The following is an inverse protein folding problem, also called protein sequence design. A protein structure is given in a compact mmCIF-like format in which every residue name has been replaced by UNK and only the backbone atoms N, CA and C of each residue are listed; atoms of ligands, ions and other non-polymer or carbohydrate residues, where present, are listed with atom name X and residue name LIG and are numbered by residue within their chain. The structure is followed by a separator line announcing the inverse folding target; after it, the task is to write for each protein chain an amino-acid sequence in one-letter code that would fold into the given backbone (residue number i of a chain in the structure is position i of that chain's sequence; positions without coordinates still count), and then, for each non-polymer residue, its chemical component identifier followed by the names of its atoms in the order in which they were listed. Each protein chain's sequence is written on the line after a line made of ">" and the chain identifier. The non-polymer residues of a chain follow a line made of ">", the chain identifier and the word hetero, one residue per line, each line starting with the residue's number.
data_IF_165731900069
#
_entry.id   IF_165731900069
#
_cell.length_a   1.000
_cell.length_b   1.000
_cell.length_c   1.000
_cell.angle_alpha   90.00
_cell.angle_beta   90.00
_cell.angle_gamma   90.00
#
_symmetry.space_group_name_H-M   'P 1'
#
loop_
_entity.id
_entity.type
_entity.pdbx_description
1 polymer ?
#
# COMPACT_ATOMS: atom_id res chain seq x y z
N UNK A 1 -4.76 -28.57 49.22
CA UNK A 1 -5.92 -28.51 48.71
C UNK A 1 -6.84 -27.48 49.08
N UNK A 2 -7.51 -26.33 48.34
CA UNK A 2 -8.37 -25.67 48.87
C UNK A 2 -8.85 -24.85 47.72
N UNK A 3 -10.05 -25.24 47.52
CA UNK A 3 -10.85 -24.98 46.10
C UNK A 3 -11.70 -23.33 46.16
N UNK A 4 -11.10 -22.70 45.20
CA UNK A 4 -11.62 -21.14 45.38
C UNK A 4 -12.28 -20.94 43.70
N UNK A 5 -13.97 -20.91 43.96
CA UNK A 5 -14.13 -20.46 42.79
C UNK A 5 -14.21 -19.22 42.48
N UNK A 6 -14.61 -19.23 40.73
CA UNK A 6 -14.73 -18.19 40.21
C UNK A 6 -16.35 -17.31 40.42
N UNK A 7 -16.42 -16.12 40.63
CA UNK A 7 -17.52 -15.47 40.10
C UNK A 7 -17.95 -15.14 39.04
N UNK A 8 -18.96 -15.45 38.29
CA UNK A 8 -19.86 -15.18 37.05
C UNK A 8 -20.13 -13.87 37.58
N UNK A 9 -19.91 -12.70 36.87
CA UNK A 9 -20.38 -11.31 37.15
C UNK A 9 -21.42 -11.70 35.59
N UNK A 10 -23.11 -11.75 36.00
CA UNK A 10 -24.82 -12.06 34.51
C UNK A 10 -24.76 -10.49 35.06
N UNK A 11 -24.44 -9.70 33.36
CA UNK A 11 -24.95 -8.45 32.88
C UNK A 11 -26.31 -8.70 32.20
N UNK A 12 -27.05 -8.45 32.92
CA UNK A 12 -28.31 -8.19 32.14
C UNK A 12 -28.55 -7.49 30.95
N UNK A 13 -29.21 -7.08 29.88
CA UNK A 13 -29.29 -6.42 29.24
C UNK A 13 -30.57 -5.78 29.48
N UNK A 14 -30.73 -4.05 28.86
CA UNK A 14 -31.97 -3.10 29.34
C UNK A 14 -32.77 -3.23 28.49
N UNK A 15 -33.63 -2.77 28.85
CA UNK A 15 -35.06 -2.91 28.27
C UNK A 15 -34.82 -1.79 26.52
N UNK A 16 -35.96 -1.78 25.44
CA UNK A 16 -35.88 -1.69 24.38
C UNK A 16 -36.90 -0.30 24.29
N UNK A 17 -36.01 1.33 24.09
CA UNK A 17 -36.39 2.45 24.56
C UNK A 17 -36.17 2.97 22.89
N UNK A 18 -37.42 3.45 22.54
CA UNK A 18 -37.67 4.63 21.39
C UNK A 18 -36.23 4.94 20.26
N UNK A 19 -36.10 4.99 19.84
CA UNK A 19 -35.46 5.27 18.24
C UNK A 19 -35.73 6.47 18.34
N UNK A 20 -35.32 7.59 17.67
CA UNK A 20 -35.12 9.44 17.65
C UNK A 20 -35.53 9.29 16.02
N UNK A 21 -36.18 10.16 15.60
CA UNK A 21 -36.87 10.56 14.45
C UNK A 21 -35.71 11.05 13.19
N UNK A 22 -36.06 10.15 11.76
CA UNK A 22 -35.55 10.26 10.59
C UNK A 22 -35.77 11.31 9.87
N UNK A 23 -34.54 12.11 9.75
CA UNK A 23 -34.82 13.43 9.06
C UNK A 23 -35.28 13.40 7.65
N UNK A 24 -35.39 12.55 7.00
CA UNK A 24 -35.58 12.15 5.51
C UNK A 24 -37.29 12.12 4.70
N UNK A 25 -38.78 12.20 6.02
CA UNK A 25 -39.73 12.87 5.55
C UNK A 25 -40.04 13.88 5.14
N UNK A 26 -39.32 14.61 4.79
CA UNK A 26 -39.73 15.92 4.05
C UNK A 26 -39.50 16.33 2.64
N UNK A 27 -39.85 15.99 2.09
CA UNK A 27 -39.89 16.19 0.61
C UNK A 27 -41.48 15.63 -0.33
N UNK A 28 -42.41 15.87 -0.72
CA UNK A 28 -43.09 15.77 -1.57
C UNK A 28 -43.33 16.10 -2.84
N UNK A 29 -43.77 15.48 -3.77
CA UNK A 29 -43.58 15.00 -5.76
C UNK A 29 -43.74 16.75 -6.10
N UNK A 30 -42.84 16.82 -7.37
CA UNK A 30 -43.44 18.29 -7.87
C UNK A 30 -44.30 17.82 -8.98
N UNK A 31 -45.03 18.63 -8.71
CA UNK A 31 -46.32 19.04 -9.84
C UNK A 31 -45.79 19.03 -11.02
N UNK A 32 -46.34 18.04 -11.65
CA UNK A 32 -46.60 18.54 -13.65
C UNK A 32 -47.75 19.16 -13.96
N UNK A 33 -47.05 21.00 -14.65
CA UNK A 33 -48.14 21.58 -14.95
C UNK A 33 -47.45 22.10 -16.47
N UNK A 34 -48.42 21.44 -17.44
CA UNK A 34 -48.00 22.03 -18.95
C UNK A 34 -47.81 23.99 -19.30
N UNK A 35 -46.94 23.87 -20.27
CA UNK A 35 -46.79 25.13 -20.97
C UNK A 35 -46.52 24.71 -22.29
N UNK A 36 -47.55 25.39 -23.45
CA UNK A 36 -47.10 24.73 -24.78
C UNK A 36 -46.15 25.75 -25.59
N UNK A 37 -46.11 25.62 -26.64
CA UNK A 37 -44.02 26.23 -27.00
C UNK A 37 -44.72 27.65 -27.67
N UNK A 38 -43.51 28.57 -27.92
CA UNK A 38 -43.47 29.59 -28.58
C UNK A 38 -42.05 29.03 -29.82
N UNK A 39 -42.83 28.94 -31.18
CA UNK A 39 -41.74 28.77 -32.01
C UNK A 39 -40.77 29.95 -32.92
N UNK A 40 -39.31 30.10 -32.28
CA UNK A 40 -38.58 31.01 -32.92
C UNK A 40 -37.47 30.16 -33.60
N UNK A 41 -37.68 30.04 -34.92
CA UNK A 41 -36.64 30.01 -35.66
C UNK A 41 -35.14 30.41 -35.59
N UNK A 42 -34.21 29.73 -35.39
CA UNK A 42 -32.68 30.09 -35.59
C UNK A 42 -31.75 29.02 -36.02
N UNK A 43 -31.58 28.94 -36.98
CA UNK A 43 -30.78 28.23 -37.57
C UNK A 43 -29.25 28.15 -36.95
N UNK A 44 -28.50 27.58 -35.95
CA UNK A 44 -26.91 27.30 -35.32
C UNK A 44 -26.65 26.38 -35.75
N UNK A 45 -25.74 25.94 -36.52
CA UNK A 45 -24.41 25.13 -37.03
C UNK A 45 -24.25 24.62 -35.11
N UNK A 46 -24.72 23.33 -34.58
CA UNK A 46 -23.43 22.73 -33.65
C UNK A 46 -22.47 22.52 -34.51
N UNK A 47 -20.74 23.31 -33.92
CA UNK A 47 -19.56 22.77 -34.52
C UNK A 47 -19.02 21.94 -33.48
N UNK A 48 -19.07 20.88 -33.98
CA UNK A 48 -18.25 19.85 -32.86
C UNK A 48 -16.64 20.21 -32.50
N UNK A 49 -16.34 20.88 -31.46
CA UNK A 49 -15.22 20.88 -30.85
C UNK A 49 -14.66 19.34 -30.53
N UNK A 50 -13.80 19.26 -31.12
CA UNK A 50 -12.70 18.15 -31.19
C UNK A 50 -11.73 19.00 -29.88
N UNK A 51 -11.51 18.05 -28.94
CA UNK A 51 -10.38 18.76 -28.00
C UNK A 51 -8.73 17.75 -28.46
N UNK A 52 -8.43 18.43 -29.70
CA UNK A 52 -6.80 18.53 -29.52
C UNK A 52 -6.07 18.34 -28.35
N UNK A 53 -5.00 17.55 -28.71
CA UNK A 53 -4.13 17.98 -27.88
C UNK A 53 -3.17 18.60 -28.63
N UNK A 54 -2.64 20.03 -28.16
CA UNK A 54 -2.00 21.00 -28.96
C UNK A 54 -1.00 21.17 -28.35
N UNK A 55 0.27 19.98 -28.77
CA UNK A 55 1.76 20.41 -28.51
C UNK A 55 2.07 21.69 -28.89
N UNK A 56 2.55 22.42 -28.16
CA UNK A 56 2.98 23.96 -28.39
C UNK A 56 4.70 23.32 -29.09
N UNK A 57 5.07 24.44 -29.81
CA UNK A 57 6.18 24.60 -30.90
C UNK A 57 7.32 24.56 -29.83
N UNK A 58 7.63 23.63 -29.08
CA UNK A 58 9.13 24.26 -28.56
C UNK A 58 10.12 23.20 -28.98
N UNK A 59 11.18 23.10 -29.31
CA UNK A 59 11.99 22.76 -29.68
C UNK A 59 12.45 21.46 -28.59
N UNK A 60 12.59 19.98 -29.27
CA UNK A 60 13.43 19.10 -27.88
C UNK A 60 14.27 19.47 -27.09
N UNK A 61 15.52 20.36 -27.20
CA UNK A 61 16.43 21.59 -26.49
C UNK A 61 15.98 21.90 -25.38
N UNK A 62 14.53 22.72 -25.98
CA UNK A 62 13.73 23.53 -24.48
C UNK A 62 13.25 22.79 -24.01
N UNK A 63 12.47 22.16 -23.88
CA UNK A 63 11.67 21.41 -23.13
C UNK A 63 12.94 20.42 -22.33
N UNK A 64 13.55 19.79 -22.69
CA UNK A 64 14.81 19.04 -22.16
C UNK A 64 14.98 20.29 -21.44
N UNK A 65 15.84 21.57 -21.53
CA UNK A 65 15.73 22.60 -20.22
C UNK A 65 15.14 22.70 -19.46
N UNK A 66 13.79 22.92 -20.08
CA UNK A 66 13.04 22.99 -18.93
C UNK A 66 12.73 21.89 -17.64
N UNK A 67 12.77 20.78 -18.05
CA UNK A 67 12.54 19.42 -17.47
C UNK A 67 14.20 19.06 -16.40
N UNK A 68 14.95 19.31 -16.97
CA UNK A 68 16.19 18.92 -16.38
C UNK A 68 16.87 19.50 -14.83
N UNK A 69 15.96 20.29 -14.65
CA UNK A 69 16.39 21.40 -13.34
C UNK A 69 17.76 21.80 -13.38
N UNK A 70 18.53 21.92 -14.25
CA UNK A 70 20.05 22.01 -14.63
C UNK A 70 20.21 23.53 -15.10
N UNK A 71 20.04 24.41 -13.68
CA UNK A 71 19.66 26.01 -13.26
C UNK A 71 21.73 26.41 -13.55
N UNK A 72 21.59 26.59 -14.46
CA UNK A 72 23.06 27.72 -14.75
C UNK A 72 22.88 28.67 -13.59
N UNK A 73 23.86 29.12 -13.05
CA UNK A 73 24.11 30.73 -11.74
C UNK A 73 23.16 31.52 -12.74
N UNK A 74 22.49 32.39 -12.19
CA UNK A 74 22.50 34.00 -12.71
C UNK A 74 23.59 34.88 -11.65
N UNK A 75 23.73 35.76 -12.14
CA UNK A 75 24.86 36.82 -11.92
C UNK A 75 24.18 37.65 -11.08
N UNK A 76 23.48 37.47 -9.76
CA UNK A 76 23.01 38.58 -9.24
C UNK A 76 22.45 37.70 -7.84
N UNK A 77 23.45 37.50 -6.83
CA UNK A 77 23.50 36.94 -5.62
C UNK A 77 23.12 37.66 -4.36
N UNK A 78 22.15 38.45 -3.98
CA UNK A 78 22.42 38.87 -3.02
C UNK A 78 21.35 38.25 -1.73
N UNK A 79 22.05 37.84 -0.28
CA UNK A 79 21.53 36.96 0.37
C UNK A 79 20.40 36.63 0.60
N UNK A 80 19.60 36.05 0.17
CA UNK A 80 18.83 35.11 1.38
C UNK A 80 18.87 33.22 1.79
N UNK A 81 19.03 33.00 2.97
CA UNK A 81 19.50 31.54 3.04
C UNK A 81 17.66 31.15 3.49
N UNK A 82 17.18 30.19 2.93
CA UNK A 82 16.06 29.59 3.05
C UNK A 82 15.79 28.26 1.53
N UNK A 83 15.69 27.46 2.00
CA UNK A 83 15.04 26.44 1.23
C UNK A 83 15.84 25.73 0.03
N UNK A 84 17.04 25.16 0.19
CA UNK A 84 17.80 24.38 -0.48
C UNK A 84 17.91 22.73 -0.15
N UNK A 85 16.25 22.52 0.53
CA UNK A 85 16.28 20.95 0.97
C UNK A 85 15.01 20.03 -0.16
N UNK A 86 14.40 20.86 -1.54
CA UNK A 86 13.83 20.18 -2.39
C UNK A 86 14.57 19.94 -3.93
N UNK A 87 16.01 19.44 -3.99
CA UNK A 87 15.97 18.95 -5.28
C UNK A 87 17.73 18.65 -5.06
N UNK A 88 17.71 17.03 -4.35
CA UNK A 88 19.23 16.53 -4.33
C UNK A 88 18.38 15.34 -5.15
N UNK A 89 18.65 14.75 -6.23
CA UNK A 89 18.50 13.41 -6.72
C UNK A 89 19.36 12.30 -5.21
N UNK A 90 18.30 11.70 -4.99
CA UNK A 90 18.51 10.53 -3.65
C UNK A 90 19.94 10.36 -3.51
N UNK A 91 20.69 10.25 -4.58
CA UNK A 91 22.05 9.60 -4.73
C UNK A 91 23.29 10.55 -3.64
N UNK A 92 22.32 12.01 -3.81
CA UNK A 92 23.56 13.14 -2.43
C UNK A 92 23.20 12.72 -0.80
N UNK A 93 22.27 11.77 -0.95
CA UNK A 93 21.56 11.58 1.06
C UNK A 93 22.82 10.14 1.23
N UNK A 94 22.58 9.06 0.22
CA UNK A 94 23.19 7.56 -0.04
C UNK A 94 24.96 8.46 -0.22
N UNK A 95 25.51 9.09 -0.88
CA UNK A 95 26.74 9.16 -0.45
C UNK A 95 26.95 9.67 0.40
N UNK A 96 26.21 10.55 1.36
CA UNK A 96 26.55 11.26 2.35
C UNK A 96 26.75 10.22 3.64
N UNK A 97 26.22 9.12 3.81
CA UNK A 97 25.89 7.87 4.84
C UNK A 97 27.44 7.06 4.34
N UNK A 98 27.63 7.18 3.13
CA UNK A 98 28.59 6.35 2.70
C UNK A 98 30.19 6.92 3.10
N UNK A 99 30.16 8.32 3.95
CA UNK A 99 31.38 8.89 4.31
C UNK A 99 30.97 8.68 5.92
N UNK A 100 30.39 8.03 6.40
CA UNK A 100 30.09 7.17 7.62
C UNK A 100 30.19 5.67 7.08
N UNK A 101 31.60 5.82 7.41
CA UNK A 101 31.88 4.25 7.56
C UNK A 101 31.54 3.38 8.92
N UNK A 102 30.21 2.57 8.77
CA UNK A 102 29.71 2.02 9.75
C UNK A 102 30.41 1.89 11.01
N UNK A 103 30.40 2.59 11.83
CA UNK A 103 30.92 1.99 13.17
C UNK A 103 30.26 0.81 12.92
N UNK A 104 30.99 0.02 13.30
CA UNK A 104 30.63 -1.67 13.59
C UNK A 104 30.70 -1.71 14.93
N UNK A 105 29.15 -1.00 15.11
CA UNK A 105 28.94 -1.54 16.62
C UNK A 105 28.69 -0.40 17.97
N UNK A 106 28.05 0.45 18.13
CA UNK A 106 27.43 0.70 19.62
C UNK A 106 28.01 -0.18 20.98
N UNK A 107 28.37 -1.23 20.53
CA UNK A 107 28.95 -2.23 21.34
C UNK A 107 27.88 -2.97 21.95
N UNK A 108 26.30 -2.79 21.66
CA UNK A 108 25.24 -3.34 22.14
C UNK A 108 24.51 -4.04 21.37
N UNK A 109 24.23 -5.85 22.07
CA UNK A 109 23.75 -6.36 21.06
C UNK A 109 22.51 -6.09 20.57
N UNK A 110 22.83 -6.34 18.94
CA UNK A 110 21.46 -6.07 18.19
C UNK A 110 20.29 -7.41 17.81
N UNK A 111 19.36 -7.47 17.98
CA UNK A 111 18.49 -8.46 17.46
C UNK A 111 18.79 -8.19 15.62
N UNK A 112 19.50 -9.42 14.95
CA UNK A 112 19.14 -9.00 13.64
C UNK A 112 17.57 -8.71 13.27
N UNK A 113 17.68 -7.76 12.08
CA UNK A 113 16.36 -7.20 11.46
C UNK A 113 16.29 -6.75 9.69
N UNK A 114 15.15 -7.83 8.87
CA UNK A 114 15.42 -7.22 7.76
C UNK A 114 13.57 -7.05 7.35
N UNK A 115 13.19 -5.32 7.02
CA UNK A 115 12.03 -5.11 6.45
C UNK A 115 11.59 -6.16 5.29
N UNK A 116 10.83 -6.52 5.13
CA UNK A 116 9.98 -7.54 4.35
C UNK A 116 8.97 -7.06 3.68
N UNK A 117 8.78 -5.68 4.19
CA UNK A 117 7.17 -5.14 3.64
C UNK A 117 7.31 -3.86 3.35
N UNK A 118 7.76 -3.01 2.39
CA UNK A 118 8.13 -1.82 2.42
C UNK A 118 7.64 -1.48 1.06
N UNK A 119 6.53 -0.65 0.95
CA UNK A 119 6.10 0.41 -0.23
C UNK A 119 7.01 1.56 -0.43
N UNK A 120 7.47 2.11 -1.80
CA UNK A 120 8.07 3.38 -2.05
C UNK A 120 6.78 4.17 -2.59
N UNK A 121 7.36 5.37 -2.43
CA UNK A 121 6.30 6.56 -3.32
C UNK A 121 5.76 6.31 -4.80
N UNK A 122 6.49 5.27 -5.74
CA UNK A 122 5.86 4.70 -6.69
C UNK A 122 4.61 3.48 -6.14
N UNK A 123 4.41 3.30 -5.37
CA UNK A 123 3.49 2.42 -4.81
C UNK A 123 1.72 3.90 -5.06
N UNK A 124 1.59 4.33 -5.87
CA UNK A 124 0.93 5.61 -6.05
C UNK A 124 -0.23 5.76 -4.79
N UNK A 125 0.18 7.24 -4.13
CA UNK A 125 -0.99 7.62 -3.14
C UNK A 125 -0.76 6.80 -1.76
N UNK A 126 -0.27 5.39 -1.81
CA UNK A 126 0.19 4.71 -1.14
C UNK A 126 1.20 5.04 0.04
N UNK A 127 2.08 4.76 -0.86
CA UNK A 127 3.84 5.24 -0.30
C UNK A 127 4.63 6.64 -0.44
N UNK A 128 5.57 7.51 0.71
CA UNK A 128 5.54 8.82 0.59
C UNK A 128 6.92 9.16 0.03
N UNK A 129 7.79 8.01 0.58
CA UNK A 129 9.50 7.81 0.58
C UNK A 129 9.63 7.56 -1.02
N UNK A 130 11.26 7.67 -1.32
CA UNK A 130 11.67 7.36 -2.52
C UNK A 130 12.29 6.10 -2.38
N UNK A 131 12.78 5.59 -3.35
CA UNK A 131 13.72 3.88 -2.90
C UNK A 131 14.73 4.68 -1.94
N UNK A 132 15.35 5.30 -2.61
CA UNK A 132 16.78 5.94 -2.16
C UNK A 132 16.80 6.48 -0.53
N UNK A 133 15.51 7.12 -0.14
CA UNK A 133 15.10 7.33 1.52
C UNK A 133 14.66 6.17 2.19
N UNK A 134 14.49 5.50 1.82
CA UNK A 134 13.97 4.08 2.35
C UNK A 134 15.29 2.92 2.76
N UNK A 135 16.37 3.29 1.56
CA UNK A 135 17.69 2.49 1.70
C UNK A 135 18.76 3.50 3.22
N UNK A 136 18.45 4.74 2.69
CA UNK A 136 18.96 5.80 3.54
C UNK A 136 18.62 5.06 4.83
N UNK A 137 17.42 5.21 5.08
CA UNK A 137 17.13 5.30 6.64
C UNK A 137 16.97 3.54 6.79
N UNK A 138 16.80 2.49 6.12
CA UNK A 138 17.42 1.06 6.29
C UNK A 138 18.89 1.17 6.94
N UNK A 139 19.87 1.81 6.11
CA UNK A 139 21.17 1.90 6.70
C UNK A 139 21.19 2.66 8.02
N UNK A 140 20.55 3.63 8.01
CA UNK A 140 20.98 4.22 9.53
C UNK A 140 20.41 3.11 10.34
N UNK A 141 19.43 2.59 10.41
CA UNK A 141 18.99 1.56 11.59
C UNK A 141 19.62 0.33 11.55
N UNK A 142 20.32 0.16 10.63
CA UNK A 142 21.39 -1.02 10.82
C UNK A 142 20.76 -2.27 10.27
N UNK A 143 19.53 -2.26 9.25
CA UNK A 143 18.89 -3.26 8.62
C UNK A 143 19.79 -4.24 8.25
N UNK A 144 19.44 -5.47 8.24
CA UNK A 144 20.66 -6.67 7.58
C UNK A 144 20.00 -6.47 6.34
N UNK A 145 18.72 -6.14 5.97
CA UNK A 145 17.91 -6.24 4.75
C UNK A 145 16.69 -5.54 4.32
N UNK A 146 15.90 -4.95 2.96
CA UNK A 146 15.28 -4.29 2.98
C UNK A 146 14.63 -5.17 1.85
N UNK A 147 13.37 -5.00 1.30
CA UNK A 147 12.40 -5.14 0.87
C UNK A 147 11.61 -4.02 0.11
N UNK A 148 11.61 -3.75 -1.39
CA UNK A 148 10.53 -3.10 -1.88
C UNK A 148 9.55 -3.75 -2.55
N UNK A 149 8.17 -3.80 -1.82
CA UNK A 149 7.16 -4.23 -2.28
C UNK A 149 6.07 -3.55 -2.67
N UNK A 150 6.25 -2.78 -3.90
CA UNK A 150 4.94 -1.65 -4.43
C UNK A 150 3.74 -2.60 -4.73
N UNK A 151 2.76 -1.84 -4.74
CA UNK A 151 1.32 -2.43 -4.61
C UNK A 151 1.14 -2.56 -6.21
N UNK A 152 0.94 -4.14 -6.38
CA UNK A 152 0.53 -3.97 -8.19
C UNK A 152 1.78 -4.07 -9.17
N UNK A 153 2.91 -3.46 -8.57
CA UNK A 153 3.88 -3.68 -9.62
C UNK A 153 5.75 -3.62 -8.77
N UNK A 154 6.73 -3.41 -9.78
CA UNK A 154 7.59 -3.23 -10.24
C UNK A 154 8.33 -1.81 -10.01
N UNK A 155 7.59 -0.65 -9.47
CA UNK A 155 7.69 0.52 -10.10
C UNK A 155 9.35 1.25 -9.19
N UNK A 156 9.14 0.89 -8.08
CA UNK A 156 10.66 1.51 -7.60
C UNK A 156 12.11 0.63 -7.75
N UNK A 157 11.87 -0.23 -8.10
CA UNK A 157 12.79 -1.53 -8.08
C UNK A 157 14.42 -1.40 -8.32
N UNK A 158 14.00 -0.52 -9.42
CA UNK A 158 15.46 -0.20 -10.41
C UNK A 158 16.11 0.84 -9.67
N UNK A 159 15.44 1.80 -8.97
CA UNK A 159 15.98 2.74 -8.39
C UNK A 159 16.36 2.38 -6.99
N UNK A 160 15.85 0.87 -6.23
CA UNK A 160 16.05 0.80 -4.89
C UNK A 160 16.94 -0.23 -5.15
N UNK A 161 17.17 -1.33 -5.96
CA UNK A 161 18.55 -1.92 -6.62
C UNK A 161 20.04 -1.37 -6.61
N UNK A 162 20.08 0.01 -7.64
CA UNK A 162 20.71 0.96 -7.66
C UNK A 162 21.44 1.65 -6.27
N UNK A 163 20.37 2.34 -5.10
CA UNK A 163 20.78 2.84 -4.26
C UNK A 163 21.26 1.93 -3.19
N UNK A 164 20.17 0.51 -3.14
CA UNK A 164 21.34 -0.40 -2.28
C UNK A 164 22.31 -1.01 -2.14
N UNK A 165 22.84 -1.15 -3.63
CA UNK A 165 24.38 -1.14 -4.03
C UNK A 165 25.20 -0.05 -3.67
N UNK A 166 24.79 1.00 -3.86
CA UNK A 166 25.62 2.06 -3.34
C UNK A 166 25.99 1.96 -2.23
N UNK A 167 24.89 1.70 -1.22
CA UNK A 167 24.87 0.99 -0.01
C UNK A 167 25.29 0.58 0.87
N UNK A 168 25.67 -0.76 -0.01
CA UNK A 168 25.70 -2.24 0.41
C UNK A 168 24.79 -2.91 1.31
N UNK A 169 23.28 -2.68 0.60
CA UNK A 169 22.31 -3.14 1.72
C UNK A 169 22.05 -4.01 0.68
N UNK A 170 22.02 -5.46 1.61
CA UNK A 170 21.10 -6.38 1.18
C UNK A 170 19.56 -6.58 0.78
N UNK A 171 19.31 -6.48 -0.83
CA UNK A 171 18.09 -6.44 -0.74
C UNK A 171 17.05 -7.78 -1.34
N UNK A 172 15.71 -7.48 -1.14
CA UNK A 172 14.98 -8.85 -1.66
C UNK A 172 14.01 -7.85 -2.34
N UNK A 173 13.51 -8.58 -3.29
CA UNK A 173 12.17 -8.24 -4.50
C UNK A 173 10.93 -9.02 -4.49
N UNK A 174 9.96 -7.90 -4.75
CA UNK A 174 9.06 -8.54 -4.44
C UNK A 174 7.73 -7.71 -5.07
N UNK A 175 6.00 -7.65 -4.88
CA UNK A 175 5.61 -7.31 -4.65
C UNK A 175 4.26 -7.29 -4.36
N UNK A 176 3.75 -6.41 -3.43
CA UNK A 176 2.23 -6.39 -2.95
C UNK A 176 1.08 -6.46 -3.79
N UNK A 177 0.49 -7.55 -4.04
CA UNK A 177 -0.41 -8.00 -4.90
C UNK A 177 -1.94 -7.87 -4.61
N UNK A 178 -2.50 -6.86 -5.24
CA UNK A 178 -3.94 -6.91 -4.64
C UNK A 178 -4.85 -8.11 -5.46
N UNK A 179 -5.74 -8.84 -5.24
CA UNK A 179 -6.47 -9.57 -5.19
C UNK A 179 -7.69 -9.72 -5.08
N UNK A 180 -9.10 -9.59 -6.38
CA UNK A 180 -9.86 -8.92 -6.23
C UNK A 180 -11.16 -9.68 -5.90
N UNK A 181 -12.14 -9.60 -4.94
CA UNK A 181 -12.90 -10.18 -4.14
C UNK A 181 -14.02 -10.66 -5.25
N UNK A 182 -14.31 -12.27 -5.41
CA UNK A 182 -15.62 -12.79 -5.60
C UNK A 182 -16.55 -12.15 -6.12
N UNK A 183 -16.96 -11.94 -7.35
CA UNK A 183 -18.27 -10.91 -7.06
C UNK A 183 -18.69 -9.13 -6.73
N UNK A 184 -17.23 -8.53 -6.39
CA UNK A 184 -17.11 -7.63 -6.22
C UNK A 184 -17.02 -6.59 -8.25
N UNK A 185 -18.14 -5.30 -8.13
CA UNK A 185 -18.29 -5.00 -8.99
C UNK A 185 -16.61 -4.47 -9.74
N UNK A 186 -16.83 -4.44 -11.00
CA UNK A 186 -15.50 -3.99 -11.76
C UNK A 186 -14.86 -3.03 -11.48
N UNK A 187 -13.92 -2.81 -10.63
CA UNK A 187 -12.86 -1.76 -10.28
C UNK A 187 -12.88 -0.59 -10.80
N UNK A 188 -13.34 0.40 -10.22
CA UNK A 188 -13.53 1.83 -11.16
C UNK A 188 -12.62 2.32 -10.72
N UNK A 189 -11.41 2.72 -12.17
CA UNK A 189 -10.49 3.78 -12.36
C UNK A 189 -10.58 5.22 -11.23
N UNK A 190 -11.67 5.14 -11.15
CA UNK A 190 -11.90 6.57 -10.07
C UNK A 190 -11.68 5.98 -8.46
N UNK A 191 -11.69 4.18 -8.26
CA UNK A 191 -11.91 4.37 -6.52
C UNK A 191 -10.38 4.81 -6.54
N UNK A 192 -10.36 5.51 -5.17
CA UNK A 192 -9.53 5.39 -4.47
C UNK A 192 -8.34 4.33 -3.79
N UNK A 193 -7.68 3.72 -2.77
CA UNK A 193 -7.32 3.12 -2.43
C UNK A 193 -7.82 2.01 -1.84
N UNK A 194 -8.81 3.26 -0.49
CA UNK A 194 -9.12 2.73 0.49
C UNK A 194 -10.94 1.99 -0.57
N UNK A 195 -11.38 2.19 -1.20
CA UNK A 195 -11.98 1.56 -1.87
C UNK A 195 -11.67 0.67 -2.79
N UNK A 196 -10.64 0.55 -3.27
CA UNK A 196 -9.58 -0.61 -3.88
C UNK A 196 -9.11 -1.52 -2.51
N UNK A 197 -9.41 -1.11 -1.33
CA UNK A 197 -9.08 -1.92 0.20
C UNK A 197 -10.13 -2.80 0.44
N UNK A 198 -11.55 -1.88 0.11
CA UNK A 198 -12.66 -2.31 0.47
C UNK A 198 -13.65 -3.55 -0.61
N UNK A 199 -12.39 -3.46 -2.08
CA UNK A 199 -12.53 -4.23 -2.81
C UNK A 199 -12.02 -5.56 -3.72
N UNK A 200 -10.64 -5.88 -2.67
CA UNK A 200 -9.85 -6.76 -3.10
C UNK A 200 -8.95 -6.82 -1.22
N UNK A 201 -8.26 -8.30 -1.50
CA UNK A 201 -7.41 -8.20 -0.09
C UNK A 201 -6.12 -8.24 -1.00
N UNK A 202 -4.75 -7.74 0.15
CA UNK A 202 -3.81 -7.55 -0.76
C UNK A 202 -2.80 -9.63 -0.03
N UNK A 203 -2.09 -9.84 -0.79
CA UNK A 203 -0.88 -10.65 -0.65
C UNK A 203 0.41 -10.07 -1.39
N UNK A 204 1.44 -10.42 -0.19
CA UNK A 204 2.79 -9.84 -0.46
C UNK A 204 3.51 -11.19 -0.71
N UNK A 205 4.73 -10.69 -1.93
CA UNK A 205 5.40 -12.21 -2.82
C UNK A 205 6.96 -11.55 -2.66
N UNK A 206 7.63 -12.47 -2.51
CA UNK A 206 9.06 -12.20 -2.64
C UNK A 206 9.26 -13.29 -3.29
N UNK A 207 10.27 -12.85 -4.16
CA UNK A 207 10.83 -13.64 -5.16
C UNK A 207 12.22 -14.16 -4.22
N UNK A 208 12.41 -15.54 -4.79
CA UNK A 208 13.48 -16.22 -3.87
C UNK A 208 14.65 -16.25 -5.23
N UNK A 209 14.51 -16.26 -6.31
CA UNK A 209 15.78 -16.06 -7.65
C UNK A 209 15.16 -15.12 -8.48
N UNK A 210 15.92 -14.84 -9.19
CA UNK A 210 15.53 -14.32 -10.91
C UNK A 210 14.42 -14.98 -11.34
N UNK A 211 14.22 -16.38 -11.17
CA UNK A 211 13.18 -16.81 -12.22
C UNK A 211 11.97 -16.61 -11.50
N UNK A 212 11.67 -16.46 -10.25
CA UNK A 212 10.91 -16.61 -9.54
C UNK A 212 10.27 -14.84 -9.48
N UNK A 213 11.23 -14.19 -9.87
CA UNK A 213 11.59 -12.25 -10.14
C UNK A 213 10.61 -12.45 -11.57
N UNK A 214 11.24 -13.43 -12.44
CA UNK A 214 10.20 -13.02 -13.68
C UNK A 214 9.20 -13.73 -13.60
N UNK A 215 8.59 -14.37 -13.08
CA UNK A 215 7.51 -15.42 -12.76
C UNK A 215 6.33 -14.30 -12.31
N UNK A 216 6.79 -13.49 -11.34
CA UNK A 216 5.58 -12.45 -10.53
C UNK A 216 6.01 -11.09 -11.46
N UNK A 217 6.80 -11.11 -12.59
CA UNK A 217 6.57 -10.08 -13.41
C UNK A 217 5.91 -10.11 -14.16
N UNK A 218 5.66 -11.34 -15.03
CA UNK A 218 4.56 -12.06 -15.82
C UNK A 218 2.96 -11.98 -15.23
N UNK A 219 2.78 -12.67 -13.78
CA UNK A 219 2.04 -12.22 -13.00
C UNK A 219 1.38 -10.98 -13.12
N UNK A 220 2.13 -9.76 -12.65
CA UNK A 220 1.86 -8.86 -12.58
C UNK A 220 1.58 -8.16 -14.40
N UNK A 221 2.00 -8.26 -15.50
CA UNK A 221 1.69 -7.93 -16.64
C UNK A 221 0.58 -8.42 -17.07
N UNK A 222 0.05 -9.61 -16.82
CA UNK A 222 -1.37 -10.22 -17.22
C UNK A 222 -2.29 -9.79 -16.50
N UNK A 223 -2.17 -9.35 -14.99
CA UNK A 223 -2.98 -8.66 -14.38
C UNK A 223 -3.33 -7.04 -14.61
N UNK A 224 -2.22 -6.36 -15.33
CA UNK A 224 -2.46 -5.12 -15.81
C UNK A 224 -3.23 -5.17 -17.35
N UNK A 225 -2.75 -6.04 -17.82
CA UNK A 225 -3.61 -6.43 -19.51
C UNK A 225 -5.06 -6.26 -19.83
N UNK A 226 -4.94 -7.60 -18.92
CA UNK A 226 -6.43 -7.58 -17.98
C UNK A 226 -7.60 -6.94 -17.75
N UNK A 227 -6.74 -5.90 -16.81
CA UNK A 227 -7.48 -4.80 -16.54
C UNK A 227 -7.60 -3.36 -17.44
N UNK A 228 -7.57 -2.60 -16.53
CA UNK A 228 -7.95 -0.85 -17.12
C UNK A 228 -5.98 -0.70 -16.72
N UNK A 229 -5.96 0.93 -17.04
CA UNK A 229 -5.09 1.56 -16.44
C UNK A 229 -5.47 1.81 -15.05
N UNK A 230 -4.44 1.40 -13.88
CA UNK A 230 -4.13 1.46 -12.95
C UNK A 230 -5.27 0.68 -12.17
N UNK A 231 -5.52 -0.42 -12.66
CA UNK A 231 -6.72 -1.36 -12.23
C UNK A 231 -6.33 -2.68 -12.52
N UNK A 232 -5.08 -3.53 -12.31
CA UNK A 232 -4.71 -4.84 -12.52
C UNK A 232 -6.04 -5.81 -12.36
N UNK A 233 -5.90 -6.14 -13.00
CA UNK A 233 -6.91 -7.85 -12.50
C UNK A 233 -6.30 -8.83 -12.47
N UNK A 234 -6.10 -9.20 -11.30
CA UNK A 234 -5.59 -10.14 -10.40
C UNK A 234 -6.86 -11.43 -9.37
N UNK A 235 -7.82 -12.13 -10.19
CA UNK A 235 -8.61 -12.97 -8.71
C UNK A 235 -7.64 -13.69 -8.06
N UNK A 236 -8.25 -14.12 -6.98
CA UNK A 236 -7.73 -15.31 -5.84
C UNK A 236 -7.39 -16.48 -6.73
N UNK A 237 -8.32 -16.65 -7.43
CA UNK A 237 -7.79 -18.28 -8.08
C UNK A 237 -6.77 -18.08 -8.98
N UNK A 238 -6.82 -17.04 -9.92
CA UNK A 238 -5.08 -16.68 -10.75
C UNK A 238 -3.84 -16.62 -9.94
N UNK A 239 -4.42 -16.02 -9.05
CA UNK A 239 -2.77 -15.83 -7.88
C UNK A 239 -2.62 -17.22 -7.05
N UNK A 240 -3.86 -17.94 -6.82
CA UNK A 240 -3.37 -19.08 -6.08
C UNK A 240 -2.84 -20.50 -7.17
N UNK A 241 -3.39 -20.33 -8.70
CA UNK A 241 -2.78 -21.04 -9.51
C UNK A 241 -1.06 -20.92 -10.45
N UNK A 242 -1.09 -19.66 -10.30
CA UNK A 242 0.13 -19.03 -10.10
C UNK A 242 1.03 -19.58 -8.86
N UNK A 243 0.58 -19.46 -7.46
CA UNK A 243 1.62 -19.50 -6.96
C UNK A 243 1.93 -21.15 -6.48
N UNK A 244 0.58 -22.15 -7.00
CA UNK A 244 1.04 -23.70 -7.37
C UNK A 244 2.16 -23.89 -8.49
N UNK A 245 1.85 -23.13 -9.55
CA UNK A 245 2.91 -23.48 -10.43
C UNK A 245 4.49 -22.94 -10.17
N UNK A 246 4.45 -21.85 -9.52
CA UNK A 246 5.62 -21.18 -8.87
C UNK A 246 6.25 -21.52 -7.45
N UNK A 247 5.69 -22.58 -7.07
CA UNK A 247 5.79 -22.70 -5.32
C UNK A 247 6.74 -22.80 -4.55
N UNK A 248 8.13 -23.02 -4.95
CA UNK A 248 9.66 -23.29 -4.26
C UNK A 248 9.98 -21.56 -4.79
N UNK A 249 9.62 -20.88 -5.58
CA UNK A 249 10.12 -19.53 -6.43
C UNK A 249 9.89 -18.20 -5.58
N UNK A 250 8.79 -18.25 -4.74
CA UNK A 250 8.14 -17.37 -3.94
C UNK A 250 8.51 -17.67 -2.51
N UNK A 251 8.04 -16.35 -1.30
CA UNK A 251 7.62 -16.65 -0.42
C UNK A 251 6.86 -15.26 -0.44
N UNK A 252 5.47 -16.06 0.87
CA UNK A 252 3.94 -15.55 0.21
C UNK A 252 4.24 -15.06 1.78
N UNK A 253 3.83 -14.11 2.20
CA UNK A 253 3.33 -13.18 3.50
C UNK A 253 1.99 -12.83 3.31
N UNK A 254 1.20 -13.09 4.17
CA UNK A 254 -0.13 -12.82 4.76
C UNK A 254 -0.71 -11.70 4.07
N UNK A 255 0.41 -10.65 4.36
CA UNK A 255 -0.06 -8.74 4.35
C UNK A 255 -0.43 -8.27 5.73
N UNK A 256 -0.33 -7.21 5.46
CA UNK A 256 -0.75 -5.84 6.69
C UNK A 256 -2.26 -6.35 6.89
N UNK A 257 -3.10 -5.00 7.18
CA UNK A 257 -4.31 -4.88 7.57
C UNK A 257 -5.57 -5.42 6.34
N UNK A 258 -4.93 -4.73 5.17
CA UNK A 258 -5.65 -5.73 4.15
C UNK A 258 -5.72 -6.60 3.66
N UNK A 259 -4.70 -7.51 4.26
CA UNK A 259 -4.16 -8.51 3.55
C UNK A 259 -5.42 -9.57 3.84
N UNK A 260 -5.29 -10.78 2.92
CA UNK A 260 -6.37 -11.63 2.96
C UNK A 260 -6.50 -12.80 3.83
N UNK A 261 -5.74 -12.81 4.82
CA UNK A 261 -5.38 -13.63 5.80
C UNK A 261 -6.45 -12.40 7.02
N UNK A 262 -5.01 -11.61 7.79
CA UNK A 262 -5.77 -10.46 8.76
C UNK A 262 -7.63 -9.80 8.77
N UNK A 263 -7.61 -9.60 7.50
CA UNK A 263 -9.07 -9.46 6.72
C UNK A 263 -9.79 -10.34 7.53
N UNK A 264 -9.66 -11.43 7.22
CA UNK A 264 -10.89 -13.01 7.28
C UNK A 264 -10.78 -13.03 8.72
N UNK A 265 -10.45 -12.50 9.59
CA UNK A 265 -9.85 -12.57 10.89
C UNK A 265 -10.45 -11.68 11.16
N UNK A 266 -10.43 -10.59 11.05
CA UNK A 266 -11.23 -9.88 11.55
C UNK A 266 -12.66 -9.34 11.01
N UNK A 267 -13.17 -9.80 10.08
CA UNK A 267 -14.25 -9.95 9.65
C UNK A 267 -15.44 -10.78 10.00
N UNK A 268 -14.37 -11.94 9.83
CA UNK A 268 -15.42 -13.46 10.09
C UNK A 268 -14.75 -14.35 11.10
N UNK A 269 -13.84 -14.02 12.00
CA UNK A 269 -13.31 -14.56 13.11
C UNK A 269 -12.13 -15.48 12.42
N UNK A 270 -11.53 -16.36 13.65
CA UNK A 270 -10.75 -17.62 13.26
C UNK A 270 -10.93 -18.69 12.25
N UNK A 271 -11.93 -19.13 12.05
CA UNK A 271 -12.30 -19.66 11.32
C UNK A 271 -12.37 -19.25 9.81
N UNK A 272 -12.48 -18.32 9.40
CA UNK A 272 -12.92 -17.57 7.69
C UNK A 272 -11.14 -17.53 7.90
N UNK A 273 -10.12 -16.92 9.23
CA UNK A 273 -9.00 -16.67 8.67
C UNK A 273 -8.55 -17.94 8.47
N UNK A 274 -8.27 -18.91 9.29
CA UNK A 274 -8.32 -20.58 8.52
C UNK A 274 -7.79 -21.19 7.47
N UNK A 275 -9.12 -20.93 6.94
CA UNK A 275 -9.77 -20.78 5.84
C UNK A 275 -8.92 -20.28 4.45
N UNK A 276 -8.76 -18.76 4.49
CA UNK A 276 -7.84 -18.49 3.80
C UNK A 276 -6.51 -18.97 3.76
N UNK A 277 -5.73 -18.99 4.95
CA UNK A 277 -4.81 -19.52 4.74
C UNK A 277 -4.33 -20.77 4.53
N UNK A 278 -5.43 -21.87 4.41
CA UNK A 278 -5.36 -22.64 3.93
C UNK A 278 -5.00 -23.40 2.68
N UNK A 279 -5.84 -22.26 2.00
CA UNK A 279 -5.96 -22.01 0.63
C UNK A 279 -4.37 -21.29 0.05
N UNK A 280 -3.62 -20.45 0.84
CA UNK A 280 -2.35 -20.06 0.60
C UNK A 280 -1.35 -21.30 0.50
N UNK A 281 -1.74 -22.32 1.85
CA UNK A 281 -0.98 -23.72 1.73
C UNK A 281 -1.02 -24.59 0.73
N UNK A 282 -2.26 -24.67 0.52
CA UNK A 282 -2.99 -25.96 -0.57
C UNK A 282 -1.79 -24.93 -2.18
N UNK A 283 -2.10 -23.74 -2.40
CA UNK A 283 -1.06 -23.62 -3.25
C UNK A 283 0.42 -23.52 -3.62
N UNK A 284 0.88 -22.26 -2.32
CA UNK A 284 2.37 -22.43 -2.08
C UNK A 284 3.12 -23.48 -1.49
N UNK A 285 2.28 -24.51 -0.51
CA UNK A 285 2.99 -25.25 0.55
C UNK A 285 3.02 -24.42 1.78
N UNK A 286 3.47 -25.23 2.81
CA UNK A 286 3.44 -24.50 4.01
C UNK A 286 5.16 -23.83 4.54
N UNK A 287 5.98 -24.78 3.85
CA UNK A 287 7.21 -23.97 3.92
C UNK A 287 7.43 -22.51 3.24
N UNK A 288 6.27 -22.10 2.08
CA UNK A 288 6.48 -20.59 1.39
C UNK A 288 5.64 -19.95 1.76
N UNK A 289 4.99 -20.22 2.86
CA UNK A 289 3.79 -19.26 3.15
C UNK A 289 3.81 -18.54 4.82
N UNK A 290 4.11 -17.40 4.86
CA UNK A 290 4.76 -17.23 6.30
C UNK A 290 3.58 -15.96 6.88
N UNK A 291 2.75 -15.93 8.01
CA UNK A 291 2.05 -15.07 8.69
C UNK A 291 2.81 -13.73 9.31
N UNK A 292 2.32 -13.06 8.31
CA UNK A 292 2.49 -11.46 8.54
C UNK A 292 2.60 -10.87 9.68
N UNK A 293 2.63 -10.78 10.79
CA UNK A 293 2.74 -9.60 12.17
C UNK A 293 3.08 -8.19 12.38
N UNK A 294 2.39 -7.29 12.96
CA UNK A 294 2.89 -5.80 12.88
C UNK A 294 2.60 -5.34 14.22
N UNK A 295 3.38 -4.23 14.75
CA UNK A 295 2.15 -3.99 15.73
C UNK A 295 2.75 -1.96 15.86
N UNK A 296 1.52 -1.31 15.52
CA UNK A 296 1.65 0.06 15.47
C UNK A 296 0.98 0.33 16.77
N UNK A 297 1.00 -0.18 17.82
CA UNK A 297 0.68 0.21 19.15
C UNK A 297 -1.19 0.03 19.11
N UNK A 298 -1.99 -0.06 18.02
CA UNK A 298 -3.35 0.10 18.21
C UNK A 298 -3.65 -0.99 19.28
N UNK A 299 -4.55 -1.00 20.20
CA UNK A 299 -5.38 -1.50 21.09
C UNK A 299 -5.26 -3.14 20.45
N UNK A 300 -5.76 -3.34 19.79
CA UNK A 300 -6.09 -4.67 18.96
C UNK A 300 -5.17 -5.17 18.68
N UNK A 301 -3.97 -4.36 18.48
CA UNK A 301 -2.69 -5.01 17.48
C UNK A 301 -2.37 -6.47 18.16
N UNK A 302 -2.08 -6.47 19.56
CA UNK A 302 -1.55 -7.66 20.27
C UNK A 302 -2.41 -8.72 20.21
N UNK A 303 -4.09 -8.44 20.50
CA UNK A 303 -5.22 -9.73 20.24
C UNK A 303 -5.39 -10.19 18.82
N UNK A 304 -4.89 -9.21 17.99
CA UNK A 304 -5.10 -9.69 16.37
C UNK A 304 -4.04 -10.64 16.28
N UNK A 305 -2.39 -10.15 16.81
CA UNK A 305 -1.45 -10.80 16.33
C UNK A 305 -1.11 -12.42 17.07
N UNK A 306 -1.97 -12.42 18.52
CA UNK A 306 -1.87 -13.72 19.16
C UNK A 306 -3.00 -14.44 18.16
N UNK A 307 -3.60 -14.21 17.56
CA UNK A 307 -4.67 -15.11 16.97
C UNK A 307 -3.90 -15.20 15.85
N UNK A 308 -3.29 -14.78 14.99
CA UNK A 308 -2.70 -15.01 13.65
C UNK A 308 -1.37 -15.57 13.79
N UNK A 309 -0.41 -15.59 15.22
CA UNK A 309 0.48 -16.35 15.92
C UNK A 309 0.22 -17.95 15.94
N UNK A 310 -0.79 -18.22 16.51
CA UNK A 310 -1.98 -19.03 16.80
C UNK A 310 -1.66 -19.88 16.18
N UNK A 311 -3.06 -18.93 14.84
CA UNK A 311 -2.79 -19.86 13.83
C UNK A 311 -2.29 -19.91 12.81
N UNK A 312 -0.47 -19.74 12.63
CA UNK A 312 0.51 -20.15 12.21
C UNK A 312 0.82 -21.26 12.73
N UNK A 313 1.09 -21.24 13.84
CA UNK A 313 1.78 -22.59 14.86
C UNK A 313 0.68 -23.66 14.56
N UNK A 314 -0.43 -23.31 14.68
CA UNK A 314 -1.27 -24.44 14.15
C UNK A 314 -1.41 -24.84 12.94
N UNK A 315 -0.70 -24.56 11.75
CA UNK A 315 -0.54 -24.44 10.44
C UNK A 315 0.66 -25.06 9.82
N UNK A 316 1.61 -24.89 11.14
CA UNK A 316 3.35 -25.57 10.40
C UNK A 316 3.50 -24.15 9.63
N UNK A 317 3.20 -23.14 9.58
CA UNK A 317 3.62 -21.86 8.98
C UNK A 317 4.52 -20.80 9.78
N UNK A 318 5.66 -20.26 9.31
CA UNK A 318 6.32 -19.48 10.23
C UNK A 318 5.76 -18.02 10.21
N UNK A 319 5.56 -17.71 11.61
CA UNK A 319 5.20 -15.97 11.41
C UNK A 319 6.47 -15.16 11.44
N UNK A 320 6.54 -14.33 10.52
CA UNK A 320 7.44 -13.08 10.83
C UNK A 320 6.79 -11.84 11.02
N UNK A 321 7.49 -10.85 11.39
CA UNK A 321 7.51 -9.67 11.76
C UNK A 321 7.62 -8.34 10.47
N UNK A 322 6.63 -8.04 10.09
CA UNK A 322 6.87 -6.61 8.98
C UNK A 322 6.44 -5.94 9.78
N UNK A 323 6.94 -4.46 9.16
CA UNK A 323 5.81 -3.11 9.28
C UNK A 323 4.96 -2.86 8.24
N UNK A 324 4.74 -3.41 7.04
CA UNK A 324 4.44 -2.51 5.86
C UNK A 324 4.60 -1.02 5.48
N UNK A 325 5.84 -1.09 5.51
CA UNK A 325 6.48 0.39 5.56
C UNK A 325 6.00 1.44 4.28
N UNK A 326 5.17 2.67 4.75
CA UNK A 326 4.94 3.71 3.71
C UNK A 326 5.95 4.79 3.64
N UNK A 327 6.45 5.04 4.47
CA UNK A 327 7.44 5.89 4.81
C UNK A 327 8.74 5.94 5.24
N UNK A 328 9.39 6.43 5.52
CA UNK A 328 11.18 6.16 5.46
C UNK A 328 10.81 6.64 7.41
N UNK A 329 10.58 8.23 7.72
CA UNK A 329 11.06 8.20 9.10
C UNK A 329 9.26 8.47 9.42
N UNK A 330 9.58 8.58 11.00
CA UNK A 330 8.18 8.90 11.67
C UNK A 330 7.83 10.70 11.26
N UNK A 331 9.01 11.25 10.74
CA UNK A 331 8.59 12.83 10.25
C UNK A 331 7.97 13.19 9.02
N UNK A 332 7.51 12.01 8.48
CA UNK A 332 6.93 11.46 7.19
C UNK A 332 5.52 11.66 7.21
N UNK A 333 5.21 11.09 8.44
CA UNK A 333 3.88 10.25 8.57
C UNK A 333 2.84 11.18 8.23
N UNK A 334 2.62 12.14 8.46
CA UNK A 334 2.21 13.60 7.85
C UNK A 334 1.70 13.48 6.56
N UNK A 335 2.67 13.50 5.67
CA UNK A 335 2.42 13.50 3.88
C UNK A 335 2.37 12.06 3.98
N UNK A 336 2.66 10.91 4.39
CA UNK A 336 1.84 9.75 3.78
C UNK A 336 -0.04 9.80 3.83
N UNK A 337 -0.37 10.08 5.45
CA UNK A 337 -1.69 10.47 5.60
C UNK A 337 -2.55 10.85 4.61
N UNK A 338 -1.92 12.12 4.30
CA UNK A 338 -1.75 13.47 3.60
C UNK A 338 -2.32 12.65 2.23
N UNK A 339 -1.13 11.64 1.43
CA UNK A 339 -1.13 10.95 0.02
C UNK A 339 -2.05 9.81 0.27
N UNK A 340 -2.18 9.68 1.26
CA UNK A 340 -3.29 8.21 1.25
C UNK A 340 -4.93 8.81 1.23
N UNK A 341 -5.59 10.39 2.37
CA UNK A 341 -6.66 10.89 1.97
C UNK A 341 -6.89 11.04 0.40
N UNK A 342 -6.12 11.99 0.04
CA UNK A 342 -5.94 12.49 -1.41
C UNK A 342 -6.13 11.43 -2.28
N UNK A 343 -5.61 9.69 -2.23
CA UNK A 343 -5.89 9.00 -3.34
C UNK A 343 -7.09 8.67 -2.75
N UNK A 344 -7.63 8.33 -1.54
CA UNK A 344 -9.08 8.34 -1.57
C UNK A 344 -10.17 8.82 -1.55
N UNK A 345 -9.71 9.91 -1.86
CA UNK A 345 -10.74 11.24 -2.06
C UNK A 345 -11.86 11.32 -0.99
N UNK A 346 -11.09 12.00 0.34
CA UNK A 346 -11.64 11.72 1.61
C UNK A 346 -11.10 13.23 2.03
N UNK A 347 -11.81 13.62 3.17
CA UNK A 347 -11.19 14.16 3.76
C UNK A 347 -10.56 13.54 4.83
N UNK A 348 -9.24 14.56 5.68
CA UNK A 348 -8.41 13.68 6.48
C UNK A 348 -9.01 13.44 7.65
N UNK A 349 -9.81 14.11 7.93
CA UNK A 349 -10.90 13.59 9.15
C UNK A 349 -11.71 12.36 8.68
N UNK A 350 -12.29 12.23 7.54
CA UNK A 350 -13.08 11.24 7.18
C UNK A 350 -12.23 9.84 7.04
N UNK A 351 -11.11 10.48 6.88
CA UNK A 351 -9.74 9.27 6.52
C UNK A 351 -9.28 8.99 7.93
N UNK A 352 -9.54 9.68 8.86
CA UNK A 352 -8.90 8.84 10.27
C UNK A 352 -9.08 7.57 10.68
N UNK A 353 -9.91 7.23 10.87
CA UNK A 353 -10.44 5.75 10.73
C UNK A 353 -9.55 4.88 9.97
N UNK A 354 -9.12 4.97 8.97
CA UNK A 354 -8.36 4.61 7.82
C UNK A 354 -6.48 4.92 8.47
N UNK A 355 -6.50 5.87 8.69
CA UNK A 355 -4.91 6.14 9.17
C UNK A 355 -5.08 5.06 10.53
N UNK A 356 -4.20 4.19 10.42
CA UNK A 356 -4.11 3.29 11.41
C UNK A 356 -3.01 4.13 12.18
N UNK A 357 -3.05 3.16 14.16
CA UNK A 357 -2.75 4.39 14.62
C UNK A 357 -1.08 4.44 15.41
N UNK A 358 -0.57 5.16 13.55
CA UNK A 358 0.90 5.27 13.69
C UNK A 358 1.55 6.08 14.83
N UNK A 359 1.38 5.88 16.29
CA UNK A 359 1.84 6.47 17.31
C UNK A 359 3.42 6.30 17.42
#
# INVERSE_FOLDING_TARGET
>A
MATGRALVASVRPPPPGSLPDDPRRRLGPPLCSGGRPLVARGHLRLSYLTMGFDNPVIPWRELERRLSDRTGTPPWSNGSRRSDRASSNGAGVVRSLSGHQAGRGSGLPRVPYAELHARSRFSFMDGSSNPEDLVAEAVRLELDALAITDRDGFYGVVRFAEAAEEAGLPTVFGAELTLGLPGSPRRSASAGPAVRREQGRSVVVLARDPAGYAALGTLISEAHMAGRKGEPRLSTEMFLEAAAAHRDRWAILTGAHDGAVPSALVEHGPRAAAAALDRLIDAAGASNVYVELWDHSDPLDGHRNDALAELGVRRGVQPVCANAVRYATPGDRRLADALAAVGDRRSLDDHDGWLGAWG
#
